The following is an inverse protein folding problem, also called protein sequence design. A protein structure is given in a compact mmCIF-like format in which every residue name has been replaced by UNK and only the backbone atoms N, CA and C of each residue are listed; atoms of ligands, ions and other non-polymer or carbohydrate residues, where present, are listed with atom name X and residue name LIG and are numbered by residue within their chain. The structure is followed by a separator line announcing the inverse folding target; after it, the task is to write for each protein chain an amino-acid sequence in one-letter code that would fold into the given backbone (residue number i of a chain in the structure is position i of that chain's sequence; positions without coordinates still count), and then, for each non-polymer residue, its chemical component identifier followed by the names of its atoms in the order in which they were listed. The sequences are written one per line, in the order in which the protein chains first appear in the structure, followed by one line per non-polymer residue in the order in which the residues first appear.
data_IF_617598479196
#
_entry.id   IF_617598479196
#
_cell.length_a   1.000
_cell.length_b   1.000
_cell.length_c   1.000
_cell.angle_alpha   90.00
_cell.angle_beta   90.00
_cell.angle_gamma   90.00
#
_symmetry.space_group_name_H-M   'P 1'
#
loop_
_entity.id
_entity.type
_entity.pdbx_description
1 polymer ?
#
# COMPACT_ATOMS: atom_id res chain seq x y z
N UNK A 1 -24.89 -0.30 5.72
CA UNK A 1 -24.64 -1.47 4.55
C UNK A 1 -23.28 -1.24 4.46
N UNK A 2 -22.25 -2.55 4.48
CA UNK A 2 -20.91 -3.01 4.35
C UNK A 2 -21.16 -2.98 2.74
N UNK A 3 -20.16 -1.90 2.28
CA UNK A 3 -19.83 -1.35 0.41
C UNK A 3 -19.19 -2.56 0.04
N UNK A 4 -20.06 -3.50 -0.73
CA UNK A 4 -18.91 -5.01 -1.09
C UNK A 4 -18.07 -4.31 -2.21
N UNK A 5 -16.81 -5.20 -2.75
CA UNK A 5 -16.02 -4.68 -3.27
C UNK A 5 -16.55 -4.39 -5.12
N UNK A 6 -17.52 -5.26 -5.18
CA UNK A 6 -18.49 -4.47 -6.65
C UNK A 6 -19.02 -3.79 -6.54
N UNK A 7 -19.15 -3.08 -5.22
CA UNK A 7 -19.63 -1.75 -5.14
C UNK A 7 -18.65 -0.17 -4.91
N UNK A 8 -17.52 -0.65 -4.18
CA UNK A 8 -16.21 0.02 -4.80
C UNK A 8 -16.11 0.26 -6.16
N UNK A 9 -16.49 -0.75 -6.81
CA UNK A 9 -15.62 -0.76 -8.11
C UNK A 9 -16.33 -0.20 -9.01
N UNK A 10 -17.24 0.08 -8.82
CA UNK A 10 -18.60 0.56 -9.39
C UNK A 10 -18.72 2.00 -9.15
N UNK A 11 -18.27 2.57 -8.54
CA UNK A 11 -18.29 3.84 -7.87
C UNK A 11 -16.69 4.29 -8.30
N UNK A 12 -15.84 3.66 -8.31
CA UNK A 12 -14.08 4.28 -8.74
C UNK A 12 -14.33 4.43 -10.55
N UNK A 13 -15.21 3.39 -11.41
CA UNK A 13 -15.57 3.54 -12.44
C UNK A 13 -16.38 5.16 -12.98
N UNK A 14 -17.15 5.35 -12.01
CA UNK A 14 -18.33 6.15 -12.05
C UNK A 14 -17.35 7.52 -11.83
N UNK A 15 -16.64 7.67 -11.03
CA UNK A 15 -15.70 8.81 -10.28
C UNK A 15 -14.57 8.88 -11.54
N UNK A 16 -14.29 7.93 -11.95
CA UNK A 16 -13.09 7.92 -13.13
C UNK A 16 -13.51 8.66 -14.82
N UNK A 17 -14.88 8.51 -14.94
CA UNK A 17 -15.36 9.22 -16.07
C UNK A 17 -14.56 8.99 -17.51
N UNK A 18 -14.41 9.50 -18.43
CA UNK A 18 -13.72 8.94 -19.50
C UNK A 18 -12.36 9.54 -19.33
N UNK A 19 -11.70 9.41 -17.87
CA UNK A 19 -10.21 9.59 -17.69
C UNK A 19 -9.39 8.07 -18.47
N UNK A 20 -8.60 8.16 -19.49
CA UNK A 20 -7.56 7.41 -19.20
C UNK A 20 -6.80 6.32 -18.44
N UNK A 21 -6.72 7.35 -17.40
CA UNK A 21 -5.80 7.25 -16.27
C UNK A 21 -6.40 7.17 -15.01
N UNK A 22 -6.78 6.44 -13.95
CA UNK A 22 -7.52 6.54 -12.35
C UNK A 22 -6.51 6.14 -11.47
N UNK A 23 -5.78 6.91 -10.71
CA UNK A 23 -4.95 6.57 -9.54
C UNK A 23 -5.56 6.70 -8.25
N UNK A 24 -5.68 5.02 -7.44
CA UNK A 24 -6.28 5.05 -6.51
C UNK A 24 -5.55 4.43 -5.25
N UNK A 25 -5.41 5.30 -4.30
CA UNK A 25 -4.72 4.98 -3.01
C UNK A 25 -5.90 3.93 -2.07
N UNK A 26 -5.61 2.96 -1.44
CA UNK A 26 -5.41 2.05 -0.66
C UNK A 26 -4.79 1.75 0.57
N UNK A 27 -4.72 2.56 1.42
CA UNK A 27 -4.16 3.05 2.53
C UNK A 27 -4.38 2.39 3.92
N UNK A 28 -3.59 2.08 5.01
CA UNK A 28 -4.22 1.37 6.44
C UNK A 28 -2.99 1.04 6.88
N UNK A 29 -2.94 0.59 8.37
CA UNK A 29 -2.28 0.09 8.70
C UNK A 29 -1.33 -1.25 8.58
N UNK A 30 -0.26 -1.65 9.14
CA UNK A 30 -0.26 -3.25 8.88
C UNK A 30 -1.13 -4.09 9.36
N UNK A 31 -1.71 -5.26 8.61
CA UNK A 31 -2.05 -6.37 8.95
C UNK A 31 -3.81 -5.67 8.44
N UNK A 32 -3.89 -4.53 7.90
CA UNK A 32 -4.76 -4.03 7.21
C UNK A 32 -5.60 -4.98 6.46
N UNK A 33 -5.11 -5.46 5.78
CA UNK A 33 -5.91 -6.38 4.59
C UNK A 33 -5.90 -5.80 3.28
N UNK A 34 -4.86 -5.12 3.18
CA UNK A 34 -4.67 -3.42 2.09
C UNK A 34 -4.69 -4.79 0.95
N UNK A 35 -3.40 -5.60 0.73
CA UNK A 35 -3.62 -6.26 -0.99
C UNK A 35 -4.90 -7.16 -0.86
N UNK A 36 -4.99 -8.09 -0.23
CA UNK A 36 -6.84 -8.27 -0.34
C UNK A 36 -7.75 -7.76 -0.85
N UNK A 37 -7.82 -6.60 -0.53
CA UNK A 37 -8.76 -5.33 -1.46
C UNK A 37 -8.58 -5.23 -2.18
N UNK A 38 -6.84 -5.15 -2.58
CA UNK A 38 -6.42 -4.64 -3.90
C UNK A 38 -6.31 -5.09 -4.86
N UNK A 39 -5.96 -6.42 -4.57
CA UNK A 39 -6.05 -7.75 -5.68
C UNK A 39 -7.89 -8.07 -5.79
N UNK A 40 -8.79 -8.09 -4.76
CA UNK A 40 -10.41 -8.28 -5.35
C UNK A 40 -11.05 -6.87 -5.69
N UNK A 41 -10.36 -6.04 -5.32
CA UNK A 41 -10.45 -4.92 -6.85
C UNK A 41 -10.74 -4.86 -8.02
N UNK A 42 -8.99 -5.24 -7.84
CA UNK A 42 -8.37 -5.29 -9.66
C UNK A 42 -9.25 -6.35 -10.30
N UNK A 43 -9.85 -7.63 -9.70
CA UNK A 43 -10.10 -8.36 -9.99
C UNK A 43 -11.99 -8.03 -10.21
N UNK A 44 -12.26 -7.45 -9.55
CA UNK A 44 -13.73 -6.98 -9.80
C UNK A 44 -13.60 -5.55 -11.09
N UNK A 45 -12.60 -4.45 -11.08
CA UNK A 45 -12.85 -3.68 -12.16
C UNK A 45 -12.78 -4.50 -13.33
N UNK A 46 -12.07 -5.91 -13.45
CA UNK A 46 -11.25 -6.64 -14.52
C UNK A 46 -13.14 -7.22 -15.34
N UNK A 47 -13.73 -7.59 -14.31
CA UNK A 47 -15.00 -8.36 -14.90
C UNK A 47 -16.01 -7.42 -15.08
N UNK A 48 -15.73 -5.82 -14.91
CA UNK A 48 -16.53 -5.06 -15.42
C UNK A 48 -16.24 -4.54 -16.17
N UNK A 49 -15.13 -5.16 -17.09
CA UNK A 49 -14.80 -4.50 -18.38
C UNK A 49 -13.16 -3.83 -18.97
N UNK A 50 -12.57 -3.15 -17.43
CA UNK A 50 -11.36 -2.39 -17.53
C UNK A 50 -10.58 -2.64 -17.41
N UNK A 51 -9.01 -1.99 -17.48
CA UNK A 51 -7.95 -2.37 -17.17
C UNK A 51 -7.02 -2.40 -15.75
N UNK A 52 -6.97 -3.27 -14.86
CA UNK A 52 -6.65 -2.53 -13.57
C UNK A 52 -5.23 -2.75 -13.16
N UNK A 53 -4.11 -2.92 -12.28
CA UNK A 53 -2.88 -3.01 -12.34
C UNK A 53 -2.37 -2.70 -10.64
N UNK A 54 -2.05 -3.40 -9.83
CA UNK A 54 -1.37 -2.97 -8.54
C UNK A 54 -0.17 -2.59 -8.51
N UNK A 55 -0.08 -1.53 -7.88
CA UNK A 55 1.18 -0.95 -7.65
C UNK A 55 1.40 -1.03 -5.83
N UNK A 56 2.32 -2.16 -5.60
CA UNK A 56 2.56 -2.38 -3.87
C UNK A 56 3.38 -1.07 -3.38
N UNK A 57 3.40 -0.30 -2.50
CA UNK A 57 4.73 0.37 -1.56
C UNK A 57 5.71 -0.23 -1.44
N UNK A 58 5.49 -1.49 -1.08
CA UNK A 58 6.59 -2.64 -0.74
C UNK A 58 7.78 -2.49 -1.54
N UNK A 59 7.52 -2.44 -2.60
CA UNK A 59 8.76 -2.65 -3.67
C UNK A 59 9.67 -0.93 -3.61
N UNK A 60 9.52 -0.23 -2.55
CA UNK A 60 9.80 0.98 -2.55
C UNK A 60 10.81 1.10 -0.94
N UNK A 61 10.95 -0.22 -0.38
CA UNK A 61 11.74 -0.32 0.74
C UNK A 61 13.51 -0.04 0.74
N UNK A 62 14.13 0.41 1.20
CA UNK A 62 15.33 0.84 1.47
C UNK A 62 16.01 -0.86 1.59
N UNK A 63 17.13 -0.73 0.97
CA UNK A 63 17.52 -2.00 1.40
C UNK A 63 18.71 -2.48 2.82
N UNK A 64 18.78 -3.51 3.18
CA UNK A 64 19.48 -3.72 4.62
C UNK A 64 20.75 -2.91 4.67
N UNK A 65 21.60 -2.87 3.86
CA UNK A 65 22.99 -2.26 3.79
C UNK A 65 22.70 -1.18 4.24
N UNK A 66 21.41 -0.23 3.26
CA UNK A 66 21.76 1.16 3.20
C UNK A 66 20.87 1.36 4.76
N UNK A 67 19.81 0.55 5.38
CA UNK A 67 18.92 0.76 6.46
C UNK A 67 19.88 0.64 7.66
N UNK A 68 21.25 -0.23 7.89
CA UNK A 68 22.32 -0.57 8.36
C UNK A 68 23.10 1.10 8.30
N UNK A 69 23.48 1.55 7.31
CA UNK A 69 24.32 2.24 7.34
C UNK A 69 23.88 3.68 7.99
N UNK A 70 22.09 3.89 7.62
CA UNK A 70 21.00 4.60 8.71
C UNK A 70 21.17 4.64 10.05
N UNK A 71 21.38 3.03 10.34
CA UNK A 71 20.60 2.67 12.29
C UNK A 71 19.40 2.56 11.95
N UNK A 72 18.32 2.01 11.01
CA UNK A 72 17.11 1.98 10.75
C UNK A 72 17.11 0.14 10.88
N UNK A 73 18.04 -0.59 10.80
CA UNK A 73 17.30 -1.70 10.06
C UNK A 73 16.59 -2.41 11.08
N UNK A 74 16.28 -1.89 12.66
CA UNK A 74 15.28 -2.59 13.52
C UNK A 74 14.05 -1.79 13.58
N UNK A 75 14.39 -0.76 12.95
CA UNK A 75 12.76 -0.44 12.45
C UNK A 75 12.24 -0.14 11.00
N UNK A 76 12.49 -1.86 9.96
CA UNK A 76 12.51 -1.86 8.92
C UNK A 76 11.06 -2.24 8.82
N UNK A 77 10.52 -1.33 7.48
CA UNK A 77 8.65 -1.65 7.72
C UNK A 77 8.19 0.02 8.15
N UNK A 78 9.05 1.10 8.89
CA UNK A 78 8.38 2.43 9.35
C UNK A 78 8.71 3.11 8.46
N UNK A 79 8.12 4.30 8.69
CA UNK A 79 7.93 5.42 7.40
C UNK A 79 9.10 5.83 7.01
N UNK A 80 10.42 5.78 7.58
CA UNK A 80 11.68 6.25 7.08
C UNK A 80 12.56 5.33 6.62
N UNK A 81 12.04 4.29 6.71
CA UNK A 81 12.57 2.99 5.69
C UNK A 81 12.18 2.83 4.42
N UNK A 82 11.58 4.03 3.53
CA UNK A 82 11.09 3.72 2.18
C UNK A 82 12.24 4.73 1.51
N UNK A 83 12.33 4.67 0.58
CA UNK A 83 12.44 5.73 -0.84
C UNK A 83 10.92 6.53 -1.40
N UNK A 84 10.68 7.12 -0.60
CA UNK A 84 9.44 7.93 -0.60
C UNK A 84 9.39 8.91 -2.15
N UNK A 85 10.63 9.35 -2.34
CA UNK A 85 11.48 9.93 -3.70
C UNK A 85 11.15 9.46 -4.55
N UNK A 86 11.86 8.20 -4.98
CA UNK A 86 11.71 6.99 -5.87
C UNK A 86 10.45 6.58 -5.80
N UNK A 87 9.41 6.81 -4.75
CA UNK A 87 7.95 6.22 -5.40
C UNK A 87 7.54 7.19 -5.54
N UNK A 88 7.50 8.44 -5.13
CA UNK A 88 6.34 9.82 -5.73
C UNK A 88 6.76 10.02 -6.97
N UNK A 89 8.20 9.35 -8.42
CA UNK A 89 8.33 9.57 -8.98
C UNK A 89 8.13 8.53 -9.68
N UNK A 90 8.00 7.53 -9.41
CA UNK A 90 6.99 6.39 -9.98
C UNK A 90 5.24 6.76 -10.09
N UNK A 91 4.80 6.98 -9.16
CA UNK A 91 3.50 7.56 -9.03
C UNK A 91 3.25 8.51 -10.03
N UNK A 92 4.13 9.60 -10.47
CA UNK A 92 4.36 10.61 -11.48
C UNK A 92 4.43 10.35 -12.94
N UNK A 93 5.35 9.01 -13.34
CA UNK A 93 5.63 8.82 -13.93
C UNK A 93 4.32 7.04 -14.99
N UNK A 94 3.73 6.98 -13.82
CA UNK A 94 2.73 6.28 -13.97
C UNK A 94 2.04 6.87 -14.32
N UNK A 95 1.35 8.22 -14.25
CA UNK A 95 0.22 9.39 -14.61
C UNK A 95 0.12 9.78 -15.77
N UNK A 96 1.75 10.06 -16.31
CA UNK A 96 1.65 10.73 -17.54
C UNK A 96 2.14 9.48 -18.82
N UNK A 97 2.02 8.62 -18.44
CA UNK A 97 2.96 7.25 -19.42
C UNK A 97 2.40 7.38 -20.95
N UNK A 98 3.19 7.44 -21.61
CA UNK A 98 3.32 7.31 -22.94
C UNK A 98 3.35 6.20 -23.32
N UNK A 99 4.35 4.58 -22.47
CA UNK A 99 4.87 3.93 -22.96
C UNK A 99 4.67 2.74 -21.41
N UNK A 100 5.29 1.96 -21.28
CA UNK A 100 5.05 0.89 -20.05
C UNK A 100 5.89 1.32 -19.10
N UNK A 101 5.48 1.40 -17.92
CA UNK A 101 6.12 1.73 -16.76
C UNK A 101 6.46 0.47 -15.59
N UNK A 102 8.01 0.01 -15.43
CA UNK A 102 8.15 -0.93 -14.54
C UNK A 102 8.56 -0.23 -13.39
N UNK A 103 8.25 -1.29 -12.53
CA UNK A 103 7.86 -0.60 -11.05
C UNK A 103 8.68 -1.72 -10.16
N UNK A 104 9.20 -1.68 -9.15
CA UNK A 104 10.20 -2.39 -7.95
C UNK A 104 8.69 -3.26 -7.08
N UNK A 105 9.14 -4.61 -6.81
CA UNK A 105 8.56 -5.60 -6.27
C UNK A 105 8.81 -5.95 -5.10
N UNK A 106 8.95 -5.85 -4.02
CA UNK A 106 9.36 -6.42 -2.50
C UNK A 106 8.78 -8.13 -2.27
N UNK A 107 10.29 -9.15 -2.91
CA UNK A 107 10.27 -10.50 -2.07
C UNK A 107 10.14 -10.49 -0.93
N UNK A 108 9.20 -10.97 -0.42
CA UNK A 108 9.32 -11.29 1.24
C UNK A 108 9.91 -12.36 1.69
N UNK A 109 10.29 -13.35 0.31
CA UNK A 109 10.80 -14.49 1.20
C UNK A 109 12.86 -14.03 1.12
N UNK A 110 13.28 -13.07 0.41
CA UNK A 110 14.35 -12.59 0.47
C UNK A 110 14.54 -11.39 1.09
N UNK A 111 13.58 -10.69 1.61
CA UNK A 111 13.49 -9.30 2.40
C UNK A 111 14.27 -8.49 1.30
N UNK A 112 13.80 -8.23 0.08
CA UNK A 112 14.71 -7.27 -0.39
C UNK A 112 13.30 -6.49 -1.79
N UNK A 113 13.81 -5.58 -2.05
CA UNK A 113 13.23 -4.56 -3.71
C UNK A 113 13.73 -5.40 -4.69
N UNK A 114 13.06 -5.44 -5.70
CA UNK A 114 13.52 -5.97 -7.03
C UNK A 114 13.31 -4.95 -7.97
N UNK A 115 14.16 -4.39 -8.25
CA UNK A 115 13.87 -3.37 -9.62
C UNK A 115 12.85 -4.14 -10.59
N UNK A 116 12.28 -3.29 -11.36
CA UNK A 116 11.72 -3.54 -12.75
C UNK A 116 10.64 -4.94 -12.68
N UNK A 117 9.99 -5.39 -11.89
CA UNK A 117 9.81 -6.75 -11.54
C UNK A 117 8.14 -6.78 -12.01
N UNK A 118 7.55 -5.40 -12.21
CA UNK A 118 6.39 -5.41 -12.64
C UNK A 118 6.45 -4.76 -13.54
N UNK A 119 5.37 -4.32 -14.68
CA UNK A 119 5.14 -3.90 -15.85
C UNK A 119 3.74 -3.05 -15.21
N UNK A 120 3.52 -1.53 -15.20
CA UNK A 120 2.21 -1.11 -15.52
C UNK A 120 2.02 -0.55 -17.08
N UNK A 121 1.06 -1.31 -17.87
CA UNK A 121 1.05 -1.01 -19.18
C UNK A 121 0.46 0.66 -19.36
N UNK A 122 0.45 1.00 -20.39
CA UNK A 122 0.13 2.28 -21.24
C UNK A 122 -1.73 1.92 -21.39
N UNK A 123 -2.02 1.30 -21.59
CA UNK A 123 -3.19 1.01 -21.36
C UNK A 123 -4.32 0.82 -20.47
N UNK A 124 -3.18 0.37 -18.97
CA UNK A 124 -3.96 0.30 -17.48
C UNK A 124 -4.63 1.93 -17.29
N UNK A 125 -6.11 1.46 -16.59
CA UNK A 125 -7.21 2.40 -17.22
C UNK A 125 -7.17 2.96 -15.03
N UNK A 126 -7.35 1.79 -14.34
CA UNK A 126 -7.09 1.69 -12.95
C UNK A 126 -5.63 1.53 -12.65
N UNK A 127 -4.94 2.13 -11.45
CA UNK A 127 -3.92 1.88 -10.71
C UNK A 127 -4.11 2.03 -9.58
N UNK A 128 -4.15 0.93 -8.91
CA UNK A 128 -4.70 0.66 -7.14
C UNK A 128 -2.97 0.43 -6.46
N UNK A 129 -3.13 1.74 -5.79
CA UNK A 129 -2.03 1.60 -5.45
C UNK A 129 -1.60 1.46 -3.97
N UNK A 130 -1.59 0.66 -3.00
CA UNK A 130 -1.41 0.11 -1.75
C UNK A 130 -0.44 0.17 -1.05
N UNK A 131 -0.59 0.42 0.18
CA UNK A 131 0.95 0.76 1.51
C UNK A 131 0.03 1.25 2.77
N UNK A 132 0.96 1.39 3.65
CA UNK A 132 0.55 2.04 4.99
C UNK A 132 0.80 3.61 4.92
N UNK A 133 1.38 3.92 3.97
CA UNK A 133 1.65 5.77 4.45
C UNK A 133 1.40 6.44 3.55
N UNK A 134 0.64 5.95 2.20
CA UNK A 134 -0.14 6.65 1.19
C UNK A 134 -0.52 8.26 1.42
N UNK A 135 -1.18 7.87 2.74
CA UNK A 135 -1.96 9.39 3.08
C UNK A 135 -1.60 9.79 4.63
N UNK A 136 -0.26 9.36 4.40
CA UNK A 136 0.57 9.75 5.69
C UNK A 136 0.48 11.23 5.60
N UNK A 137 0.14 12.06 7.05
CA UNK A 137 0.24 13.84 6.62
C UNK A 137 1.76 13.95 7.52
N UNK A 138 3.05 13.43 7.06
CA UNK A 138 4.29 13.59 7.68
C UNK A 138 5.44 13.93 6.43
N UNK A 139 6.44 14.69 6.52
CA UNK A 139 7.46 15.04 5.70
C UNK A 139 8.18 13.61 5.82
N UNK A 140 8.66 13.35 4.26
CA UNK A 140 8.36 13.41 3.31
C UNK A 140 6.88 12.88 2.42
N UNK A 141 6.22 12.19 3.09
CA UNK A 141 5.05 11.00 2.49
C UNK A 141 4.08 12.32 2.72
N UNK A 142 4.19 13.48 2.93
CA UNK A 142 2.87 14.55 3.10
C UNK A 142 2.99 14.67 1.35
N UNK A 143 4.28 14.85 0.30
CA UNK A 143 4.35 14.98 -0.73
C UNK A 143 3.52 13.98 -1.58
N UNK A 144 3.33 12.89 -1.09
CA UNK A 144 1.89 12.12 -1.93
C UNK A 144 0.64 13.00 -2.02
N UNK A 145 -0.10 13.74 -1.93
CA UNK A 145 -0.87 14.77 -1.53
C UNK A 145 -1.16 15.25 -3.16
N UNK A 146 -2.25 15.12 -3.90
CA UNK A 146 -2.83 15.30 -4.96
C UNK A 146 -2.40 14.15 -5.89
N UNK A 147 -1.44 13.10 -5.98
CA UNK A 147 -1.37 12.18 -6.62
C UNK A 147 -2.24 11.34 -6.65
N UNK A 148 -3.51 10.79 -5.83
CA UNK A 148 -4.60 10.23 -5.75
C UNK A 148 -5.69 10.68 -6.71
N UNK A 149 -6.44 10.29 -7.33
CA UNK A 149 -7.57 10.88 -7.61
C UNK A 149 -8.70 9.82 -6.80
N UNK A 150 -8.33 9.22 -6.10
CA UNK A 150 -9.27 8.44 -5.37
C UNK A 150 -9.00 7.70 -3.84
N UNK A 151 -9.05 7.93 -2.66
CA UNK A 151 -8.22 7.30 -1.54
C UNK A 151 -9.55 6.46 -0.57
N UNK A 152 -8.85 5.40 -0.60
CA UNK A 152 -9.40 4.34 0.62
C UNK A 152 -9.03 3.98 1.86
N UNK A 153 -9.27 4.28 3.13
CA UNK A 153 -8.38 3.77 4.14
C UNK A 153 -9.26 2.37 4.68
N UNK A 154 -8.64 1.08 5.09
CA UNK A 154 -8.69 0.25 5.67
C UNK A 154 -8.11 0.58 7.58
N UNK A 155 -9.72 -0.03 7.96
CA UNK A 155 -8.91 0.74 9.16
C UNK A 155 -9.83 -0.42 10.47
N UNK A 156 -9.23 -1.61 10.50
CA UNK A 156 -10.13 -2.21 11.23
C UNK A 156 -9.65 -2.36 13.11
N UNK A 157 -10.31 -2.80 13.93
CA UNK A 157 -10.01 -2.63 15.43
C UNK A 157 -8.56 -2.94 15.53
N UNK A 158 -7.72 -2.32 16.76
CA UNK A 158 -6.53 -2.68 16.91
C UNK A 158 -6.42 -4.21 17.19
N UNK A 159 -7.34 -5.16 18.17
CA UNK A 159 -7.41 -6.07 18.52
C UNK A 159 -7.84 -7.42 17.25
N UNK A 160 -8.17 -7.00 16.37
CA UNK A 160 -8.28 -7.65 14.62
C UNK A 160 -6.67 -7.74 14.07
N UNK A 161 -5.88 -6.26 14.24
CA UNK A 161 -4.62 -5.84 13.73
C UNK A 161 -3.96 -6.98 14.58
N UNK A 162 -3.85 -6.88 16.00
CA UNK A 162 -2.65 -7.28 16.50
C UNK A 162 -2.49 -9.06 16.34
N UNK A 163 -3.70 -9.60 16.08
CA UNK A 163 -4.48 -10.82 15.53
C UNK A 163 -3.64 -11.09 14.66
N UNK A 164 -4.00 -10.42 13.60
CA UNK A 164 -3.58 -10.76 12.12
C UNK A 164 -2.24 -10.75 11.85
N UNK A 165 -1.65 -9.75 12.36
CA UNK A 165 -0.28 -9.74 12.89
C UNK A 165 0.48 -10.75 13.44
N UNK A 166 0.37 -11.25 14.87
CA UNK A 166 0.48 -12.53 15.63
C UNK A 166 0.80 -13.76 14.32
N UNK A 167 -0.52 -13.97 14.13
CA UNK A 167 -0.55 -14.88 12.52
C UNK A 167 -0.28 -14.70 11.63
N UNK A 168 0.30 -13.72 11.09
CA UNK A 168 1.41 -13.42 9.91
C UNK A 168 2.94 -14.09 10.47
N UNK A 169 2.97 -13.39 11.65
CA UNK A 169 4.91 -13.76 12.16
C UNK A 169 4.65 -15.30 12.88
N UNK A 170 3.74 -15.78 12.84
CA UNK A 170 4.08 -17.57 13.15
C UNK A 170 4.15 -18.37 11.97
N UNK A 171 3.52 -17.48 10.89
CA UNK A 171 3.16 -18.46 9.64
C UNK A 171 4.66 -17.93 8.98
N UNK A 172 5.55 -16.88 9.27
CA UNK A 172 6.73 -17.03 9.01
C UNK A 172 8.13 -17.59 9.66
N UNK A 173 7.18 -18.43 10.96
CA UNK A 173 7.60 -19.63 11.81
C UNK A 173 8.83 -18.74 12.71
N UNK A 174 8.21 -17.56 13.21
CA UNK A 174 8.73 -16.52 14.12
C UNK A 174 8.23 -17.74 15.59
N UNK A 175 8.75 -17.61 16.88
CA UNK A 175 7.95 -17.87 17.75
C UNK A 175 7.36 -16.94 18.44
N UNK A 176 6.96 -17.50 19.62
CA UNK A 176 5.63 -16.52 19.96
C UNK A 176 6.64 -15.15 20.59
N UNK A 177 7.32 -15.33 21.60
CA UNK A 177 8.30 -14.20 21.97
C UNK A 177 8.36 -13.12 20.60
N UNK A 178 9.14 -13.96 19.39
CA UNK A 178 9.51 -12.89 18.46
C UNK A 178 8.76 -12.07 17.78
N UNK A 179 7.47 -12.76 17.81
CA UNK A 179 6.31 -12.48 16.61
C UNK A 179 6.13 -11.70 17.79
N UNK A 180 5.98 -11.35 19.31
CA UNK A 180 5.28 -10.75 19.91
C UNK A 180 5.98 -8.93 19.55
N UNK A 181 7.46 -9.27 20.30
CA UNK A 181 8.29 -8.03 19.70
C UNK A 181 8.19 -7.31 18.47
N UNK A 182 7.96 -8.21 17.75
CA UNK A 182 7.93 -7.65 16.18
C UNK A 182 6.14 -6.92 15.85
N UNK A 183 5.19 -7.70 16.66
CA UNK A 183 3.72 -6.67 16.38
C UNK A 183 3.79 -5.79 17.15
N UNK A 184 3.97 -5.80 18.36
CA UNK A 184 4.06 -4.46 19.25
C UNK A 184 5.43 -3.70 19.34
N UNK A 185 6.41 -4.25 19.45
CA UNK A 185 7.49 -3.05 19.12
C UNK A 185 8.00 -2.71 17.80
N UNK A 186 6.91 -2.64 16.87
CA UNK A 186 6.94 -1.92 15.61
C UNK A 186 5.85 -1.95 14.82
N UNK A 187 5.19 -2.90 14.35
CA UNK A 187 3.61 -2.85 13.21
C UNK A 187 3.16 -2.15 14.11
N UNK A 188 2.16 -2.63 15.25
CA UNK A 188 1.10 -1.44 15.76
C UNK A 188 1.95 -0.66 16.28
N UNK A 189 2.79 0.19 16.84
CA UNK A 189 3.58 1.56 16.50
C UNK A 189 3.16 2.23 14.93
N UNK A 190 3.79 1.51 14.46
CA UNK A 190 3.51 1.44 12.82
C UNK A 190 2.59 2.12 12.67
N UNK A 191 1.08 1.12 13.02
CA UNK A 191 -0.35 1.27 12.85
C UNK A 191 -0.75 2.83 13.33
N UNK A 192 -0.78 2.69 14.34
CA UNK A 192 -0.99 4.07 15.41
C UNK A 192 -0.56 5.44 14.77
N UNK A 193 0.55 5.23 14.04
CA UNK A 193 0.85 6.52 13.60
C UNK A 193 0.01 6.59 12.37
N UNK A 194 -0.20 5.62 11.73
CA UNK A 194 -0.78 5.70 10.48
C UNK A 194 -2.62 6.12 10.54
N UNK A 195 -3.03 5.59 11.70
CA UNK A 195 -4.26 5.75 12.33
C UNK A 195 -4.17 7.29 13.10
N UNK A 196 -3.27 7.65 13.40
CA UNK A 196 -3.66 8.71 14.41
C UNK A 196 -2.93 10.10 13.21
N UNK A 197 -2.37 9.79 12.42
CA UNK A 197 -1.60 11.24 11.22
C UNK A 197 -2.14 10.93 9.67
N UNK A 198 -3.14 9.68 9.48
CA UNK A 198 -3.16 10.30 7.94
C UNK A 198 -4.11 11.18 7.93
N UNK A 199 -4.28 11.91 6.50
CA UNK A 199 -5.17 13.03 5.94
C UNK A 199 -6.24 12.22 5.60
N UNK A 200 -7.04 13.03 5.34
CA UNK A 200 -8.96 12.42 4.78
C UNK A 200 -8.80 11.32 3.86
N UNK A 201 -9.37 10.99 3.53
CA UNK A 201 -9.95 9.61 2.45
C UNK A 201 -11.45 9.76 2.36
N UNK A 202 -11.54 9.54 0.62
CA UNK A 202 -12.86 9.50 0.07
C UNK A 202 -14.18 8.09 0.91
N UNK A 203 -13.29 6.83 0.92
CA UNK A 203 -14.00 6.08 2.00
C UNK A 203 -13.02 5.32 3.22
N UNK A 204 -13.45 5.38 4.08
CA UNK A 204 -12.95 4.43 5.36
C UNK A 204 -13.77 2.93 5.38
N UNK A 205 -13.05 2.05 5.37
CA UNK A 205 -13.67 0.59 5.72
C UNK A 205 -13.04 0.67 6.87
N UNK A 206 -13.95 0.09 7.88
CA UNK A 206 -13.99 -0.33 9.31
C UNK A 206 -13.64 -1.50 9.66
N UNK A 207 -14.72 -2.65 8.71
CA UNK A 207 -14.66 -3.66 9.08
C UNK A 207 -13.76 -4.68 8.68
#
# INVERSE_FOLDING_TARGET
MTMTTEDIARTLIDRAGDRRRFIVAIAGPPGAGKSTLADSLSAALQALGDSAEVLPMDGFHMDNGVLQQKGLLSRKGAPETFDVRGFLDIIRAVRVAEGEVLVPVFDRSRELAIAAARIIDVSTRFVLVEGNYLLLDRTPWSSLEGQFDYAIIISPPVATLEERLMDRWRGYGLSEEAARAKTEGNDLKNGALVRDHCRGADIILRD
#
